data_IF_337046463699
#
_entry.id   IF_337046463699
#
_cell.length_a   1.000
_cell.length_b   1.000
_cell.length_c   1.000
_cell.angle_alpha   90.00
_cell.angle_beta   90.00
_cell.angle_gamma   90.00
#
_symmetry.space_group_name_H-M   'P 1'
#
loop_
_entity.id
_entity.type
_entity.pdbx_description
1 polymer ?
#
# COMPACT_ATOMS: atom_id res chain seq x y z
N UNK A 1 42.83 9.02 34.19
CA UNK A 1 42.01 8.46 33.38
C UNK A 1 41.22 8.84 31.87
N UNK A 2 41.72 7.27 31.70
CA UNK A 2 41.67 7.20 29.87
C UNK A 2 40.32 7.56 29.39
N UNK A 3 39.99 8.19 28.58
CA UNK A 3 38.61 8.83 28.23
C UNK A 3 38.90 7.65 26.70
N UNK A 4 37.46 6.71 27.06
CA UNK A 4 37.52 5.34 25.98
C UNK A 4 37.09 6.50 24.97
N UNK A 5 37.78 6.60 23.88
CA UNK A 5 37.26 6.60 22.33
C UNK A 5 36.48 5.60 21.56
N UNK A 6 35.63 4.74 22.12
CA UNK A 6 34.69 3.65 20.68
C UNK A 6 33.61 3.54 21.28
N UNK A 7 32.68 4.29 20.59
CA UNK A 7 31.35 4.14 20.43
C UNK A 7 30.60 4.82 19.48
N UNK A 8 31.10 5.88 18.42
CA UNK A 8 30.46 6.64 17.69
C UNK A 8 31.20 6.59 15.99
N UNK A 9 31.17 5.76 15.58
CA UNK A 9 31.12 5.41 14.24
C UNK A 9 30.71 4.40 13.35
N UNK A 10 28.98 4.43 13.40
CA UNK A 10 28.38 3.07 12.30
C UNK A 10 26.95 3.59 12.49
N UNK A 11 26.83 5.63 12.26
CA UNK A 11 25.81 5.95 11.64
C UNK A 11 25.63 6.71 10.15
N UNK A 12 26.64 6.59 9.45
CA UNK A 12 26.76 7.61 8.04
C UNK A 12 26.95 6.46 6.95
N UNK A 13 27.05 5.13 6.75
CA UNK A 13 27.10 4.54 5.90
C UNK A 13 25.74 4.29 4.98
N UNK A 14 24.83 4.56 5.47
CA UNK A 14 23.34 4.08 4.65
C UNK A 14 22.69 5.01 3.49
N UNK A 15 23.17 6.50 3.39
CA UNK A 15 22.52 7.75 2.86
C UNK A 15 22.89 7.52 0.87
N UNK A 16 24.03 6.31 1.02
CA UNK A 16 24.64 6.59 -0.04
C UNK A 16 23.77 5.72 -1.33
N UNK A 17 23.24 4.70 -0.65
CA UNK A 17 22.71 3.48 -1.80
C UNK A 17 21.49 3.85 -1.92
N UNK A 18 20.77 5.77 -1.73
CA UNK A 18 19.29 5.50 -1.95
C UNK A 18 19.43 6.62 -3.22
N UNK A 19 20.88 7.12 -3.54
CA UNK A 19 20.72 7.77 -4.54
C UNK A 19 20.82 7.66 -5.68
N UNK A 20 21.34 6.26 -6.09
CA UNK A 20 21.63 5.34 -7.24
C UNK A 20 20.49 4.79 -7.79
N UNK A 21 19.27 4.94 -6.98
CA UNK A 21 18.42 3.41 -7.42
C UNK A 21 16.74 4.17 -7.87
N UNK A 22 17.15 5.20 -8.61
CA UNK A 22 15.54 5.49 -9.34
C UNK A 22 15.28 5.03 -10.80
N UNK A 23 16.34 5.13 -11.63
CA UNK A 23 16.65 4.81 -12.89
C UNK A 23 16.04 2.98 -12.97
N UNK A 24 16.44 2.07 -12.13
CA UNK A 24 16.79 0.66 -12.09
C UNK A 24 15.14 0.38 -12.33
N UNK A 25 14.57 1.35 -11.60
CA UNK A 25 12.91 0.70 -11.11
C UNK A 25 12.04 1.36 -12.33
N UNK A 26 12.66 2.08 -13.10
CA UNK A 26 11.35 2.71 -13.95
C UNK A 26 11.57 2.22 -15.33
N UNK A 27 12.62 1.31 -15.88
CA UNK A 27 12.61 0.97 -16.74
C UNK A 27 11.51 -0.56 -17.48
N UNK A 28 10.77 -1.27 -16.03
CA UNK A 28 10.43 -2.58 -16.57
C UNK A 28 8.98 -2.48 -16.53
N UNK A 29 8.38 -1.16 -16.69
CA UNK A 29 6.84 -0.77 -16.60
C UNK A 29 6.68 -0.56 -18.34
N UNK A 30 7.17 -1.00 -19.36
CA UNK A 30 7.11 -1.35 -20.68
C UNK A 30 6.77 -2.29 -20.94
N UNK A 31 5.23 -3.12 -20.47
CA UNK A 31 5.27 -4.38 -21.19
C UNK A 31 3.32 -5.16 -20.65
N UNK A 32 2.70 -4.00 -19.49
CA UNK A 32 1.65 -4.34 -19.36
C UNK A 32 0.89 -3.89 -20.58
N UNK A 33 0.38 -4.33 -21.53
CA UNK A 33 -0.76 -4.14 -21.93
C UNK A 33 -1.88 -3.98 -21.81
N UNK A 34 -2.57 -2.82 -20.60
CA UNK A 34 -3.56 -2.92 -19.66
C UNK A 34 -4.60 -3.02 -20.50
N UNK A 35 -5.00 -4.02 -21.22
CA UNK A 35 -5.96 -4.46 -21.98
C UNK A 35 -7.32 -3.80 -21.50
N UNK A 36 -7.95 -2.66 -22.17
CA UNK A 36 -9.10 -1.28 -22.14
C UNK A 36 -10.13 -2.25 -22.66
N UNK A 37 -10.29 -3.62 -21.40
CA UNK A 37 -11.52 -4.01 -20.69
C UNK A 37 -12.49 -2.77 -20.70
N UNK A 38 -13.31 -1.99 -20.93
CA UNK A 38 -14.17 -1.12 -20.79
C UNK A 38 -14.75 -1.80 -19.88
N UNK A 39 -14.66 -1.82 -18.24
CA UNK A 39 -15.40 -1.82 -17.33
C UNK A 39 -16.64 -1.11 -17.84
N UNK A 40 -17.77 -2.25 -17.71
CA UNK A 40 -18.93 -1.14 -18.17
C UNK A 40 -19.30 -0.04 -17.14
N UNK A 41 -18.93 0.70 -17.52
CA UNK A 41 -19.14 2.07 -16.61
C UNK A 41 -20.61 1.84 -15.76
N UNK A 42 -22.25 1.57 -16.30
CA UNK A 42 -23.18 1.37 -15.68
C UNK A 42 -23.37 0.23 -14.85
N UNK A 43 -22.77 -1.22 -15.06
CA UNK A 43 -22.77 -2.23 -14.26
C UNK A 43 -22.39 -1.97 -12.44
N UNK A 44 -20.14 -1.49 -13.15
CA UNK A 44 -20.09 -0.96 -12.07
C UNK A 44 -20.44 0.17 -11.05
N UNK A 45 -21.64 0.96 -11.76
CA UNK A 45 -22.30 1.96 -10.78
C UNK A 45 -23.40 1.20 -10.22
N UNK A 46 -23.92 -0.12 -10.89
CA UNK A 46 -24.66 -0.83 -10.52
C UNK A 46 -24.02 -1.43 -8.97
N UNK A 47 -23.26 -2.17 -9.26
CA UNK A 47 -22.39 -3.21 -8.26
C UNK A 47 -22.32 -1.92 -7.12
N UNK A 48 -21.66 -0.49 -7.32
CA UNK A 48 -21.34 0.25 -6.33
C UNK A 48 -22.51 0.61 -5.71
N UNK A 49 -23.77 1.10 -6.38
CA UNK A 49 -25.17 1.03 -5.19
C UNK A 49 -25.36 0.12 -4.44
N UNK A 50 -25.54 -0.97 -5.12
CA UNK A 50 -26.07 -2.00 -4.64
C UNK A 50 -24.96 -2.95 -3.77
N UNK A 51 -23.74 -2.56 -3.48
CA UNK A 51 -22.97 -3.05 -2.19
C UNK A 51 -22.08 -4.44 -2.92
N UNK A 52 -22.07 -4.91 -4.13
CA UNK A 52 -21.88 -5.96 -4.86
C UNK A 52 -20.25 -6.27 -5.43
N UNK A 53 -19.99 -7.54 -5.42
CA UNK A 53 -18.40 -7.72 -6.37
C UNK A 53 -17.21 -6.68 -5.35
N UNK A 54 -16.44 -6.09 -5.69
CA UNK A 54 -15.41 -5.56 -5.35
C UNK A 54 -16.18 -4.33 -4.34
N UNK A 55 -17.27 -3.95 -3.92
CA UNK A 55 -18.30 -3.34 -3.38
C UNK A 55 -18.86 -3.67 -2.02
N UNK A 56 -18.16 -5.18 -1.97
CA UNK A 56 -19.33 -5.98 -0.60
C UNK A 56 -18.68 -5.96 0.52
N UNK A 57 -19.48 -5.85 1.39
CA UNK A 57 -18.26 -6.35 2.68
C UNK A 57 -17.66 -7.18 2.99
N UNK A 58 -18.22 -8.49 2.31
CA UNK A 58 -17.47 -9.49 2.74
C UNK A 58 -16.01 -9.70 1.62
N UNK A 59 -16.06 -9.19 0.42
CA UNK A 59 -15.15 -8.80 -0.29
C UNK A 59 -14.06 -8.16 0.43
N UNK A 60 -14.18 -6.89 1.18
CA UNK A 60 -13.47 -6.09 1.99
C UNK A 60 -13.03 -6.66 3.27
N UNK A 61 -13.87 -7.38 3.60
CA UNK A 61 -13.22 -7.94 4.78
C UNK A 61 -11.86 -9.19 4.68
N UNK A 62 -12.28 -9.96 3.58
CA UNK A 62 -11.41 -10.98 2.83
C UNK A 62 -10.17 -10.25 2.16
N UNK A 63 -10.46 -8.93 1.62
CA UNK A 63 -9.02 -8.37 1.38
C UNK A 63 -8.64 -7.69 2.46
N UNK A 64 -8.92 -7.31 3.89
CA UNK A 64 -8.33 -6.58 4.83
C UNK A 64 -7.99 -8.42 5.38
N UNK A 65 -8.47 -9.37 5.71
CA UNK A 65 -7.08 -10.46 6.39
C UNK A 65 -5.92 -10.99 5.60
N UNK A 66 -6.63 -11.05 4.15
CA UNK A 66 -5.47 -11.51 3.23
C UNK A 66 -4.16 -10.35 3.23
N UNK A 67 -4.27 -9.02 3.31
CA UNK A 67 -3.59 -7.99 3.38
C UNK A 67 -2.91 -8.16 4.78
N UNK A 68 -3.60 -8.15 6.37
CA UNK A 68 -3.02 -8.36 7.30
C UNK A 68 -2.01 -9.73 7.56
N UNK A 69 -2.97 -11.02 6.91
CA UNK A 69 -1.23 -12.13 6.94
C UNK A 69 -0.21 -11.86 5.56
N UNK A 70 -0.89 -11.45 4.92
CA UNK A 70 0.65 -10.99 4.06
C UNK A 70 1.73 -10.48 5.01
N UNK A 71 1.34 -9.28 5.26
CA UNK A 71 2.09 -8.11 6.23
C UNK A 71 2.86 -9.17 7.79
N UNK A 72 2.00 -10.06 8.14
CA UNK A 72 2.36 -10.98 8.82
C UNK A 72 3.97 -11.66 8.04
N UNK A 73 3.34 -12.57 7.11
CA UNK A 73 4.57 -13.38 6.61
C UNK A 73 5.42 -12.31 6.04
N UNK A 74 5.56 -11.60 5.59
CA UNK A 74 7.01 -9.92 5.29
C UNK A 74 7.51 -9.92 6.24
N UNK A 75 6.93 -9.51 7.63
CA UNK A 75 7.91 -9.91 9.20
C UNK A 75 8.45 -10.95 9.11
N UNK A 76 7.76 -12.18 9.06
CA UNK A 76 8.30 -12.96 9.10
C UNK A 76 10.04 -13.72 7.96
N UNK A 77 9.54 -13.42 6.80
CA UNK A 77 10.32 -13.20 5.82
C UNK A 77 11.91 -12.72 6.10
N UNK A 78 10.95 -11.64 6.70
CA UNK A 78 12.36 -10.24 6.67
C UNK A 78 13.37 -10.22 8.27
N UNK A 79 12.80 -11.84 9.01
CA UNK A 79 13.16 -12.11 9.99
C UNK A 79 13.39 -10.55 11.25
N UNK A 80 12.12 -9.89 11.12
CA UNK A 80 11.69 -8.64 11.89
C UNK A 80 12.28 -8.86 13.20
N UNK A 81 13.19 -8.83 14.12
CA UNK A 81 13.14 -8.22 15.68
C UNK A 81 11.70 -7.80 16.21
N UNK A 82 11.18 -8.31 17.47
CA UNK A 82 9.82 -7.37 17.80
C UNK A 82 10.11 -6.46 18.00
N UNK A 83 11.01 -5.48 18.19
CA UNK A 83 11.28 -4.04 17.97
C UNK A 83 11.05 -3.51 17.07
N UNK A 84 11.49 -4.19 15.82
CA UNK A 84 11.47 -3.71 14.22
C UNK A 84 10.27 -3.90 14.22
N UNK A 85 9.23 -5.05 14.63
CA UNK A 85 8.12 -5.49 14.57
C UNK A 85 6.86 -4.13 14.66
N UNK A 86 7.10 -4.01 15.70
CA UNK A 86 6.86 -2.44 16.47
C UNK A 86 7.04 -1.30 15.10
N UNK A 87 7.91 -1.11 14.63
CA UNK A 87 7.93 -0.14 13.82
C UNK A 87 7.25 -0.22 12.21
N UNK A 88 7.54 -1.32 12.06
CA UNK A 88 6.66 -2.17 10.81
C UNK A 88 5.25 -1.75 10.98
N UNK A 89 4.74 -2.23 12.30
CA UNK A 89 3.49 -1.94 12.50
C UNK A 89 2.86 -0.71 12.45
N UNK A 90 3.42 0.83 13.28
CA UNK A 90 3.55 1.79 13.02
C UNK A 90 3.37 2.21 11.05
N UNK A 91 4.37 2.01 10.79
CA UNK A 91 4.21 1.69 8.96
C UNK A 91 2.88 1.52 8.45
N UNK A 92 2.70 0.27 8.84
CA UNK A 92 1.39 -0.19 7.84
C UNK A 92 0.10 0.81 8.49
N UNK A 93 0.15 0.86 10.16
CA UNK A 93 -1.15 2.03 10.38
C UNK A 93 -1.03 3.50 9.82
N UNK A 94 -0.53 4.13 9.55
CA UNK A 94 0.13 5.10 8.98
C UNK A 94 -0.36 5.05 7.60
N UNK A 95 0.16 4.06 6.90
CA UNK A 95 -0.14 3.50 5.19
C UNK A 95 -1.81 3.50 5.11
N UNK A 96 -2.44 2.15 5.87
CA UNK A 96 -3.77 2.25 6.37
C UNK A 96 -4.45 3.73 6.23
N UNK A 97 -4.27 4.70 7.05
CA UNK A 97 -5.06 5.51 7.10
C UNK A 97 -4.83 6.95 6.17
N UNK A 98 -3.69 6.60 5.16
CA UNK A 98 -3.52 7.43 3.97
C UNK A 98 -4.31 7.12 3.10
N UNK A 99 -4.64 5.16 2.97
CA UNK A 99 -5.12 4.64 2.13
C UNK A 99 -6.69 4.80 2.46
N UNK A 100 -7.34 5.22 3.39
CA UNK A 100 -8.46 5.79 4.06
C UNK A 100 -8.69 7.05 3.67
N UNK A 101 -8.04 8.09 3.64
CA UNK A 101 -8.48 8.89 2.62
C UNK A 101 -8.30 9.47 1.57
N UNK A 102 -7.20 8.17 0.96
CA UNK A 102 -7.62 7.96 -0.75
C UNK A 102 -9.00 7.52 -1.21
N UNK A 103 -9.19 6.37 -0.51
CA UNK A 103 -10.33 5.62 -0.34
C UNK A 103 -11.81 6.76 -0.52
N UNK A 104 -12.05 7.48 1.11
CA UNK A 104 -13.37 8.33 0.98
C UNK A 104 -13.46 9.64 0.18
N UNK A 105 -11.76 10.14 -0.29
CA UNK A 105 -11.92 10.53 -2.02
C UNK A 105 -12.34 10.14 -2.77
N UNK A 106 -11.87 9.03 -3.62
CA UNK A 106 -12.28 8.31 -4.76
C UNK A 106 -14.07 7.86 -4.63
N UNK A 107 -14.57 7.64 -3.51
CA UNK A 107 -15.68 7.02 -3.31
C UNK A 107 -16.66 8.40 -3.61
N UNK A 108 -16.56 9.32 -2.99
CA UNK A 108 -16.96 10.61 -3.26
C UNK A 108 -16.93 10.92 -5.14
N UNK A 109 -16.37 10.69 -5.71
CA UNK A 109 -15.79 10.32 -7.49
C UNK A 109 -16.54 10.20 -8.05
N UNK A 110 -16.68 8.43 -7.28
CA UNK A 110 -17.35 7.28 -8.06
C UNK A 110 -18.94 7.71 -7.99
N UNK A 111 -19.54 8.11 -6.55
CA UNK A 111 -20.91 8.53 -6.38
C UNK A 111 -21.02 9.96 -7.56
N UNK A 112 -20.11 10.70 -7.55
CA UNK A 112 -20.82 11.27 -8.46
C UNK A 112 -20.66 11.01 -10.04
N UNK A 113 -19.41 10.20 -10.06
CA UNK A 113 -20.07 9.71 -11.77
C UNK A 113 -20.85 8.92 -11.67
N UNK A 114 -21.47 8.03 -10.93
CA UNK A 114 -22.52 7.55 -11.13
C UNK A 114 -23.88 8.60 -11.50
N UNK A 115 -24.01 9.55 -10.71
CA UNK A 115 -24.91 10.28 -10.59
C UNK A 115 -24.98 10.86 -12.04
N UNK A 116 -24.14 11.26 -12.10
CA UNK A 116 -23.79 12.05 -13.65
C UNK A 116 -24.35 11.06 -14.79
N UNK A 117 -23.95 9.77 -14.90
CA UNK A 117 -24.63 8.52 -15.61
C UNK A 117 -25.77 8.46 -15.45
N UNK A 118 -26.78 8.88 -14.49
CA UNK A 118 -28.15 8.87 -14.09
C UNK A 118 -29.49 8.99 -15.42
#
# INVERSE_FOLDING_TARGET
MKVHTSVMTAGVLMATLFAASPAAFAHDHKGMDHGEGKHNKKEMCEDFREGKGKFSKEHREDRRQEMQEHRGEMADRLMLTDEQRVIWSEIHDERQEKHQKRMKKWQKKMEKRCNDMK
#
